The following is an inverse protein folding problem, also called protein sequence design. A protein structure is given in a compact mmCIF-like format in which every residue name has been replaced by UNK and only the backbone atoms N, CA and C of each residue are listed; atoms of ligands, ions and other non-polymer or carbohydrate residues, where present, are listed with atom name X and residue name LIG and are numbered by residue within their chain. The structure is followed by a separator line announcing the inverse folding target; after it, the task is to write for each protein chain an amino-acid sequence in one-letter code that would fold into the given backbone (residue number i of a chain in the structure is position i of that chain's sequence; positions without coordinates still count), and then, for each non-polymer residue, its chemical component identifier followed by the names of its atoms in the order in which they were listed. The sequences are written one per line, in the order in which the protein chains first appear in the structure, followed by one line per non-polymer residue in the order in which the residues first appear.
data_IF_567012480597
#
_entry.id   IF_567012480597
#
_cell.length_a   1.000
_cell.length_b   1.000
_cell.length_c   1.000
_cell.angle_alpha   90.00
_cell.angle_beta   90.00
_cell.angle_gamma   90.00
#
_symmetry.space_group_name_H-M   'P 1'
#
loop_
_entity.id
_entity.type
_entity.pdbx_description
1 polymer ?
#
# COMPACT_ATOMS: atom_id res chain seq x y z
N UNK A 1 5.16 -29.99 -0.33
CA UNK A 1 6.65 -30.14 0.06
C UNK A 1 7.01 -30.16 1.36
N UNK A 2 6.21 -28.80 2.35
CA UNK A 2 6.70 -29.08 3.98
C UNK A 2 6.57 -30.55 4.21
N UNK A 3 5.19 -30.79 4.19
CA UNK A 3 4.18 -32.06 4.99
C UNK A 3 5.57 -33.27 4.73
N UNK A 4 5.94 -33.57 3.25
CA UNK A 4 7.03 -34.15 2.98
C UNK A 4 8.56 -34.23 3.85
N UNK A 5 8.96 -33.11 3.89
CA UNK A 5 10.48 -33.03 4.73
C UNK A 5 10.40 -32.79 6.03
N UNK A 6 8.73 -32.86 6.80
CA UNK A 6 8.87 -32.95 7.76
C UNK A 6 8.38 -34.41 8.38
N UNK A 7 7.83 -35.24 7.42
CA UNK A 7 7.44 -36.54 7.61
C UNK A 7 9.12 -37.60 7.23
N UNK A 8 9.60 -36.84 6.24
CA UNK A 8 11.41 -37.66 6.05
C UNK A 8 12.17 -37.11 7.34
N UNK A 9 11.90 -35.80 7.84
CA UNK A 9 13.26 -35.10 8.84
C UNK A 9 12.28 -36.47 10.17
N UNK A 10 11.19 -36.43 10.44
CA UNK A 10 10.81 -37.40 11.51
C UNK A 10 11.43 -38.87 11.60
N UNK A 11 11.15 -39.92 10.59
CA UNK A 11 11.92 -40.60 9.91
C UNK A 11 13.54 -41.13 10.58
N UNK A 12 14.28 -39.80 9.73
CA UNK A 12 15.67 -39.56 9.77
C UNK A 12 15.99 -39.62 11.33
N UNK A 13 15.50 -38.42 11.97
CA UNK A 13 15.36 -38.51 13.74
C UNK A 13 15.27 -39.91 14.75
N UNK A 14 14.26 -40.98 14.12
CA UNK A 14 13.83 -41.97 14.88
C UNK A 14 15.30 -42.68 14.57
N UNK A 15 15.93 -42.92 13.09
CA UNK A 15 16.62 -44.01 12.72
C UNK A 15 18.37 -43.35 13.03
N UNK A 16 18.40 -42.16 12.68
CA UNK A 16 19.77 -41.61 12.71
C UNK A 16 19.70 -40.15 13.51
N UNK A 17 19.53 -39.90 14.33
CA UNK A 17 19.79 -38.48 14.91
C UNK A 17 20.68 -37.80 14.41
N UNK A 18 20.87 -36.80 13.90
CA UNK A 18 22.28 -35.93 13.31
C UNK A 18 22.29 -34.96 14.63
N UNK A 19 21.20 -34.36 14.31
CA UNK A 19 21.11 -32.97 15.17
C UNK A 19 20.82 -33.80 17.15
N UNK A 20 21.14 -32.46 17.94
CA UNK A 20 20.58 -32.42 19.38
C UNK A 20 18.89 -31.87 19.14
N UNK A 21 19.03 -31.37 18.12
CA UNK A 21 17.41 -31.40 17.97
C UNK A 21 16.40 -32.50 17.57
N UNK A 22 17.06 -33.53 16.84
CA UNK A 22 16.49 -34.62 16.50
C UNK A 22 16.60 -35.75 17.61
N UNK A 23 17.65 -35.78 18.43
CA UNK A 23 17.50 -36.44 19.96
C UNK A 23 16.78 -36.13 20.59
N UNK A 24 16.41 -34.76 20.57
CA UNK A 24 14.97 -34.47 21.51
C UNK A 24 13.97 -35.17 21.05
N UNK A 25 13.56 -34.89 19.28
CA UNK A 25 12.06 -35.04 19.38
C UNK A 25 12.33 -36.63 18.76
N UNK A 26 13.33 -37.61 18.68
CA UNK A 26 13.17 -38.83 18.87
C UNK A 26 12.78 -39.12 19.92
N UNK A 27 13.31 -38.86 21.27
CA UNK A 27 12.88 -38.87 22.71
C UNK A 27 11.06 -38.80 22.84
N UNK A 28 11.12 -37.59 22.35
CA UNK A 28 9.42 -37.67 22.38
C UNK A 28 8.42 -38.39 21.41
N UNK A 29 8.80 -38.46 20.51
CA UNK A 29 8.28 -39.17 19.00
C UNK A 29 8.02 -40.77 20.21
N UNK A 30 9.44 -41.23 20.59
CA UNK A 30 9.42 -42.62 21.29
C UNK A 30 8.36 -42.72 22.52
N UNK A 31 8.24 -41.51 23.16
CA UNK A 31 7.21 -41.37 24.27
C UNK A 31 6.07 -41.43 23.62
N UNK A 32 5.35 -40.75 22.85
CA UNK A 32 4.20 -40.85 21.71
C UNK A 32 3.98 -42.03 21.22
N UNK A 33 4.95 -42.72 20.64
CA UNK A 33 4.70 -44.35 19.77
C UNK A 33 4.41 -45.18 21.49
N UNK A 34 5.33 -45.15 21.83
CA UNK A 34 4.78 -46.19 23.08
C UNK A 34 3.50 -46.25 23.78
N UNK A 35 3.00 -44.71 23.61
CA UNK A 35 1.46 -44.52 24.78
C UNK A 35 0.38 -44.73 23.21
N UNK A 36 0.47 -44.50 21.96
CA UNK A 36 -0.17 -45.06 20.80
C UNK A 36 -0.36 -46.47 20.74
N UNK A 37 0.72 -47.23 20.78
CA UNK A 37 0.91 -48.87 20.57
C UNK A 37 -0.46 -49.34 21.19
N UNK A 38 -0.45 -49.14 23.09
CA UNK A 38 -1.93 -49.46 23.27
C UNK A 38 -3.11 -49.29 22.72
N UNK A 39 -3.31 -48.01 22.28
CA UNK A 39 -4.50 -47.69 21.88
C UNK A 39 -4.91 -48.15 19.94
N UNK A 40 -3.56 -48.59 19.35
CA UNK A 40 -3.35 -49.63 17.95
C UNK A 40 -3.91 -50.45 18.57
N UNK A 41 -3.34 -51.47 19.39
CA UNK A 41 -3.76 -52.56 19.96
C UNK A 41 -5.24 -52.81 20.67
N UNK A 42 -5.59 -52.07 21.19
CA UNK A 42 -7.12 -52.15 21.65
C UNK A 42 -8.06 -51.33 20.53
N UNK A 43 -7.50 -50.90 19.44
CA UNK A 43 -8.65 -50.70 18.00
C UNK A 43 -8.24 -51.88 17.94
N UNK A 44 -7.52 -52.58 17.26
CA UNK A 44 -7.43 -53.94 16.97
C UNK A 44 -8.13 -55.27 17.51
N UNK A 45 -7.89 -55.06 18.61
CA UNK A 45 -8.81 -55.95 18.90
C UNK A 45 -10.23 -55.59 19.56
N UNK A 46 -10.65 -54.40 19.32
CA UNK A 46 -12.33 -54.18 19.00
C UNK A 46 -12.83 -54.56 18.01
N UNK A 47 -11.47 -54.61 17.05
CA UNK A 47 -12.34 -54.71 15.43
C UNK A 47 -11.92 -56.66 15.35
N UNK A 48 -11.30 -57.46 16.31
CA UNK A 48 -10.93 -58.71 16.39
C UNK A 48 -10.38 -58.66 14.95
N UNK A 49 -9.18 -57.85 14.59
CA UNK A 49 -7.78 -58.56 14.26
C UNK A 49 -7.14 -58.80 14.71
N UNK A 50 -5.90 -59.96 14.52
CA UNK A 50 -4.56 -60.45 15.63
C UNK A 50 -4.19 -59.95 14.67
N UNK A 51 -3.08 -58.89 15.89
CA UNK A 51 -2.21 -57.74 15.41
C UNK A 51 -1.34 -57.99 16.71
N UNK A 52 0.36 -58.21 16.05
CA UNK A 52 1.40 -58.47 16.86
C UNK A 52 2.01 -57.15 17.08
N UNK A 53 2.62 -57.32 18.48
CA UNK A 53 3.33 -55.64 18.90
C UNK A 53 4.23 -55.22 18.11
N UNK A 54 4.82 -55.87 16.75
CA UNK A 54 6.12 -55.37 15.87
C UNK A 54 5.07 -54.66 15.24
N UNK A 55 3.79 -54.98 14.68
CA UNK A 55 3.12 -54.39 13.74
C UNK A 55 2.26 -53.22 14.06
N UNK A 56 1.99 -53.57 15.32
CA UNK A 56 1.19 -52.44 16.36
C UNK A 56 2.20 -51.22 16.36
N UNK A 57 3.52 -51.76 16.63
CA UNK A 57 4.80 -50.31 16.58
C UNK A 57 4.88 -49.62 15.37
N UNK A 58 5.29 -50.22 14.20
CA UNK A 58 4.53 -49.79 12.58
C UNK A 58 3.79 -48.86 12.57
N UNK A 59 2.47 -49.54 12.45
CA UNK A 59 1.13 -48.48 12.93
C UNK A 59 1.34 -47.61 13.76
N UNK A 60 1.69 -47.37 15.08
CA UNK A 60 1.87 -46.35 16.31
C UNK A 60 2.63 -45.32 15.23
N UNK A 61 4.15 -45.87 14.73
CA UNK A 61 5.06 -44.84 14.76
C UNK A 61 4.38 -44.15 12.89
N UNK A 62 3.62 -44.76 12.27
CA UNK A 62 3.46 -43.78 10.91
C UNK A 62 1.92 -42.88 11.35
N UNK A 63 1.15 -42.89 12.46
CA UNK A 63 0.35 -42.62 12.97
C UNK A 63 0.41 -41.16 13.61
N UNK A 64 1.49 -41.62 14.45
CA UNK A 64 2.21 -40.22 15.32
C UNK A 64 3.08 -39.34 14.23
N UNK A 65 3.44 -39.96 13.35
CA UNK A 65 4.36 -38.87 12.09
C UNK A 65 3.20 -38.29 11.49
N UNK A 66 2.71 -38.92 10.94
CA UNK A 66 1.13 -38.38 10.11
C UNK A 66 0.68 -37.15 11.30
N UNK A 67 0.13 -37.68 12.24
CA UNK A 67 -0.19 -36.41 13.05
C UNK A 67 0.83 -35.23 13.21
N UNK A 68 2.27 -35.27 13.29
CA UNK A 68 3.12 -34.47 13.52
C UNK A 68 3.04 -33.17 12.41
N UNK A 69 3.26 -34.14 10.97
CA UNK A 69 2.92 -32.94 9.87
C UNK A 69 1.87 -32.76 9.87
N UNK A 70 1.06 -33.13 10.35
CA UNK A 70 -0.27 -32.89 9.87
C UNK A 70 -0.57 -31.18 10.72
N UNK A 71 -0.07 -31.74 12.12
CA UNK A 71 0.31 -30.36 12.84
C UNK A 71 1.19 -29.06 12.20
N UNK A 72 2.43 -29.59 11.69
CA UNK A 72 3.26 -28.44 11.20
C UNK A 72 2.53 -27.87 9.85
N UNK A 73 1.92 -28.55 8.78
CA UNK A 73 0.78 -28.10 7.78
C UNK A 73 0.03 -26.94 8.22
N UNK A 74 -0.65 -27.64 9.19
CA UNK A 74 -1.38 -26.81 10.28
C UNK A 74 -1.09 -25.21 10.98
N UNK A 75 0.46 -25.49 11.68
CA UNK A 75 0.59 -24.08 11.67
C UNK A 75 1.37 -23.77 10.57
N UNK A 76 1.86 -23.58 9.47
CA UNK A 76 2.22 -23.19 7.78
C UNK A 76 0.80 -22.76 7.81
N UNK A 77 0.12 -23.00 7.64
CA UNK A 77 -1.05 -22.50 6.53
C UNK A 77 -1.96 -21.45 8.08
N UNK A 78 -1.49 -21.43 8.89
CA UNK A 78 -1.95 -20.16 9.74
C UNK A 78 -1.34 -19.15 9.53
N UNK A 79 0.19 -19.39 9.92
CA UNK A 79 1.01 -18.27 9.04
C UNK A 79 1.05 -17.79 7.37
N UNK A 80 1.04 -18.07 6.88
CA UNK A 80 -0.01 -18.25 5.33
C UNK A 80 -0.69 -17.39 5.43
N UNK A 81 -1.99 -17.95 5.90
CA UNK A 81 -3.12 -16.46 6.63
C UNK A 81 -3.42 -15.30 7.49
N UNK A 82 -2.24 -15.87 8.02
CA UNK A 82 -1.77 -14.13 8.72
C UNK A 82 -1.02 -13.28 8.17
N UNK A 83 -0.27 -13.76 7.07
CA UNK A 83 0.89 -12.88 6.39
C UNK A 83 -0.17 -12.43 5.24
N UNK A 84 -1.14 -12.97 4.71
CA UNK A 84 -1.91 -12.87 3.77
C UNK A 84 -2.70 -11.54 4.54
N UNK A 85 -3.69 -11.74 5.58
CA UNK A 85 -3.91 -10.92 5.91
C UNK A 85 -3.23 -9.30 6.31
N UNK A 86 -1.88 -9.44 6.34
CA UNK A 86 -1.04 -8.35 6.98
C UNK A 86 -0.74 -7.83 5.72
N UNK A 87 -0.61 -8.69 4.64
CA UNK A 87 -0.43 -7.80 2.92
C UNK A 87 -1.87 -7.16 2.56
N UNK A 88 -3.05 -8.04 3.04
CA UNK A 88 -4.40 -7.24 2.41
C UNK A 88 -4.36 -5.96 3.17
N UNK A 89 -4.14 -5.98 4.54
CA UNK A 89 -4.24 -4.61 5.34
C UNK A 89 -3.32 -3.46 5.02
N UNK A 90 -2.33 -3.73 4.66
CA UNK A 90 -0.91 -2.69 4.08
C UNK A 90 -1.27 -2.49 2.29
N UNK A 91 -2.14 -3.26 1.82
CA UNK A 91 -2.65 -2.72 0.56
C UNK A 91 -3.76 -1.56 1.05
N UNK A 92 -4.45 -2.23 1.51
CA UNK A 92 -5.82 -1.11 2.18
C UNK A 92 -5.66 0.44 2.87
N UNK A 93 -4.40 0.05 3.25
CA UNK A 93 -3.83 1.51 4.07
C UNK A 93 -2.97 2.17 2.95
N UNK A 94 -2.78 1.67 2.24
CA UNK A 94 -1.96 2.13 0.53
C UNK A 94 -2.63 3.15 -0.31
N UNK A 95 -4.10 2.24 -0.60
CA UNK A 95 -5.01 3.03 -1.22
C UNK A 95 -6.39 4.11 -0.19
N UNK A 96 -6.06 3.86 0.78
CA UNK A 96 -6.68 5.07 1.63
C UNK A 96 -5.67 6.08 1.83
N UNK A 97 -4.30 6.11 2.05
CA UNK A 97 -3.51 7.19 1.39
C UNK A 97 -3.37 7.37 0.45
N UNK A 98 -3.52 6.86 -0.78
CA UNK A 98 -3.93 7.51 -2.31
C UNK A 98 -5.00 8.17 -2.39
N UNK A 99 -5.96 7.39 -1.96
CA UNK A 99 -7.28 8.60 -1.94
C UNK A 99 -7.13 9.98 -0.81
N UNK A 100 -6.62 9.42 0.12
CA UNK A 100 -6.63 11.06 1.16
C UNK A 100 -5.80 12.01 0.03
N UNK A 101 -4.36 11.30 -0.12
CA UNK A 101 -3.26 12.73 -1.38
C UNK A 101 -4.30 12.81 -2.52
N UNK A 102 -4.87 12.52 -3.19
CA UNK A 102 -5.54 12.47 -4.20
C UNK A 102 -6.86 13.77 -3.89
N UNK A 103 -7.44 13.58 -2.51
CA UNK A 103 -8.58 14.30 -2.10
C UNK A 103 -7.59 15.87 -1.76
N UNK A 104 -6.59 15.92 -1.04
CA UNK A 104 -5.82 16.77 -0.99
C UNK A 104 -5.40 17.69 -2.29
N UNK A 105 -4.85 17.01 -2.86
CA UNK A 105 -4.65 17.30 -4.48
C UNK A 105 -5.82 18.40 -5.42
N UNK A 106 -6.70 17.39 -4.82
CA UNK A 106 -7.99 18.25 -5.97
C UNK A 106 -8.39 19.75 -5.08
N UNK A 107 -8.52 19.53 -3.76
CA UNK A 107 -8.70 20.88 -2.93
C UNK A 107 -7.21 21.86 -3.56
N UNK A 108 -6.42 21.62 -3.36
CA UNK A 108 -5.18 22.34 -3.63
C UNK A 108 -5.24 22.90 -5.12
N UNK A 109 -5.60 22.28 -5.94
CA UNK A 109 -5.99 22.39 -7.32
C UNK A 109 -6.99 23.48 -7.78
N UNK A 110 -8.30 23.47 -6.75
CA UNK A 110 -9.47 23.97 -6.84
C UNK A 110 -8.59 25.72 -6.43
N UNK A 111 -8.03 25.14 -5.41
CA UNK A 111 -7.99 26.49 -4.64
C UNK A 111 -7.13 27.30 -5.64
N UNK A 112 -6.11 26.84 -6.13
CA UNK A 112 -5.21 27.56 -7.18
C UNK A 112 -5.96 27.86 -8.65
N UNK A 113 -6.88 27.17 -8.82
CA UNK A 113 -7.52 27.77 -10.23
C UNK A 113 -8.59 28.63 -9.63
N UNK A 114 -9.39 29.02 -8.57
CA UNK A 114 -9.68 29.80 -7.75
C UNK A 114 -8.82 31.90 -7.88
N UNK A 115 -7.35 31.54 -7.17
CA UNK A 115 -6.32 32.50 -7.32
C UNK A 115 -6.56 33.07 -8.82
N UNK A 116 -6.03 32.06 -10.00
CA UNK A 116 -5.57 32.30 -11.15
C UNK A 116 -6.62 33.22 -11.56
N UNK A 117 -8.27 32.86 -11.45
CA UNK A 117 -9.39 33.64 -11.97
C UNK A 117 -9.70 34.77 -11.50
N UNK A 118 -9.13 34.89 -9.79
CA UNK A 118 -9.35 35.73 -9.47
C UNK A 118 -8.31 37.03 -9.84
N UNK A 119 -7.03 36.35 -10.19
CA UNK A 119 -5.99 37.45 -10.29
C UNK A 119 -6.19 37.88 -11.81
N UNK A 120 -6.81 37.07 -12.72
CA UNK A 120 -7.26 37.57 -13.93
C UNK A 120 -7.81 39.07 -13.93
N UNK A 121 -9.18 38.51 -13.08
CA UNK A 121 -10.34 39.96 -12.74
C UNK A 121 -9.83 40.93 -12.51
N UNK A 122 -9.17 40.96 -11.34
CA UNK A 122 -8.58 41.91 -10.69
C UNK A 122 -7.64 42.86 -11.43
N UNK A 123 -6.24 42.17 -12.45
CA UNK A 123 -5.92 42.77 -13.03
C UNK A 123 -6.64 43.46 -14.56
N UNK A 124 -7.80 42.40 -14.96
CA UNK A 124 -8.59 42.93 -15.99
C UNK A 124 -9.23 44.91 -15.44
N UNK A 125 -9.79 44.43 -14.13
CA UNK A 125 -10.44 45.37 -13.87
C UNK A 125 -9.71 46.75 -13.42
N UNK A 126 -8.01 46.56 -13.02
CA UNK A 126 -7.44 47.31 -12.56
C UNK A 126 -7.55 47.60 -14.02
N UNK A 127 -6.63 47.33 -15.25
CA UNK A 127 -6.38 47.88 -16.31
C UNK A 127 -7.36 48.72 -17.06
N UNK A 128 -8.84 48.82 -16.40
CA UNK A 128 -9.78 48.67 -17.66
C UNK A 128 -9.61 50.31 -16.59
N UNK A 129 -10.01 50.64 -15.27
CA UNK A 129 -9.76 51.81 -14.35
C UNK A 129 -8.87 52.79 -14.71
N UNK A 130 -7.56 52.50 -15.01
CA UNK A 130 -6.63 52.46 -15.18
C UNK A 130 -6.58 53.22 -16.65
N UNK A 131 -7.17 52.96 -17.91
CA UNK A 131 -7.63 53.06 -18.79
C UNK A 131 -8.32 54.49 -18.81
N UNK A 132 -9.15 54.04 -18.66
CA UNK A 132 -10.62 55.15 -18.15
C UNK A 132 -9.86 56.32 -17.23
N UNK A 133 -8.92 56.52 -16.45
CA UNK A 133 -8.49 57.72 -15.29
C UNK A 133 -7.55 58.19 -16.60
N UNK A 134 -7.14 57.41 -17.95
CA UNK A 134 -6.14 58.17 -18.70
C UNK A 134 -6.30 59.01 -19.57
N UNK A 135 -7.76 58.64 -20.41
CA UNK A 135 -8.90 58.97 -21.35
C UNK A 135 -9.81 60.22 -20.64
N UNK A 136 -9.34 59.82 -19.39
CA UNK A 136 -10.16 61.43 -19.19
C UNK A 136 -8.68 62.43 -18.68
N UNK A 137 -7.84 61.61 -18.43
CA UNK A 137 -6.46 62.90 -18.44
C UNK A 137 -6.04 63.30 -19.57
N UNK A 138 -5.78 62.74 -20.22
CA UNK A 138 -5.44 63.06 -21.90
C UNK A 138 -6.35 62.79 -23.00
N UNK A 139 -6.48 64.16 -23.83
CA UNK A 139 -7.31 64.19 -25.39
C UNK A 139 -5.78 64.25 -26.39
N UNK A 140 -6.29 63.36 -26.64
CA UNK A 140 -5.73 63.21 -28.29
C UNK A 140 -6.12 64.42 -29.71
N UNK A 141 -5.10 64.98 -29.68
CA UNK A 141 -5.17 66.25 -30.97
C UNK A 141 -4.40 65.68 -32.25
N UNK A 142 -4.82 66.23 -33.66
CA UNK A 142 -3.83 65.78 -34.84
C UNK A 142 -3.62 67.68 -35.08
N UNK A 143 -2.19 67.35 -35.03
CA UNK A 143 -1.68 68.51 -35.54
C UNK A 143 -1.19 68.44 -37.29
N UNK A 144 -1.87 69.52 -37.92
CA UNK A 144 -1.99 69.82 -39.31
C UNK A 144 -0.72 70.28 -39.82
N UNK A 145 0.76 70.87 -39.15
CA UNK A 145 1.65 71.68 -39.26
C UNK A 145 2.41 70.48 -39.26
N UNK A 146 2.50 69.67 -38.53
CA UNK A 146 3.59 68.33 -38.03
C UNK A 146 2.69 67.43 -38.98
N UNK A 147 1.64 67.27 -39.11
CA UNK A 147 0.92 65.90 -39.75
C UNK A 147 0.92 64.53 -38.72
N UNK A 148 1.30 64.62 -37.40
CA UNK A 148 1.12 63.88 -36.29
C UNK A 148 0.34 64.24 -35.11
N UNK A 149 -0.40 62.87 -34.29
CA UNK A 149 -1.15 63.15 -33.50
C UNK A 149 -0.14 63.62 -31.94
N UNK A 150 -0.59 64.43 -31.09
CA UNK A 150 -0.05 64.66 -29.77
C UNK A 150 -1.45 64.54 -28.83
N UNK A 151 -0.42 64.12 -27.63
CA UNK A 151 -1.71 63.99 -26.46
C UNK A 151 -1.28 65.42 -25.35
N UNK A 152 -2.42 66.09 -24.72
CA UNK A 152 -2.32 67.05 -24.04
C UNK A 152 -2.67 66.24 -22.58
N UNK A 153 -1.88 66.79 -22.02
CA UNK A 153 -2.79 66.57 -20.17
C UNK A 153 -3.45 67.39 -19.52
N UNK A 154 -5.03 67.46 -19.11
CA UNK A 154 -6.13 68.23 -19.33
C UNK A 154 -5.70 68.60 -18.19
N UNK A 155 -4.92 68.29 -16.91
CA UNK A 155 -4.42 69.13 -15.57
C UNK A 155 -3.17 70.24 -15.81
N UNK A 156 -2.42 69.58 -16.36
CA UNK A 156 -0.60 70.79 -16.68
C UNK A 156 -0.82 71.14 -17.86
N UNK A 157 -1.78 70.92 -18.57
CA UNK A 157 -2.06 71.14 -20.44
C UNK A 157 -0.63 71.30 -20.86
N UNK A 158 0.01 70.03 -20.77
CA UNK A 158 1.88 69.71 -20.99
C UNK A 158 1.16 68.69 -22.35
N UNK A 159 1.95 69.42 -23.24
CA UNK A 159 1.95 68.49 -24.34
C UNK A 159 3.05 67.26 -24.32
N UNK A 160 2.85 66.30 -25.55
CA UNK A 160 3.63 65.16 -25.14
C UNK A 160 2.82 64.33 -27.03
N UNK A 161 4.46 63.99 -27.61
CA UNK A 161 4.04 63.51 -28.87
C UNK A 161 4.53 61.61 -28.54
N UNK A 162 4.74 61.55 -27.55
CA UNK A 162 4.31 60.19 -27.10
C UNK A 162 3.71 59.74 -26.58
N UNK A 163 3.24 58.61 -26.76
CA UNK A 163 1.52 58.06 -26.30
C UNK A 163 2.03 57.40 -24.57
N UNK A 164 0.99 58.46 -24.02
CA UNK A 164 1.05 57.82 -22.35
C UNK A 164 1.11 56.86 -22.16
N UNK A 165 2.11 55.86 -21.23
CA UNK A 165 1.97 54.35 -20.85
C UNK A 165 0.47 53.63 -19.88
N UNK A 166 -0.27 54.78 -19.88
CA UNK A 166 -1.61 54.63 -19.64
C UNK A 166 -2.67 54.53 -20.60
N UNK A 167 -2.65 54.48 -21.90
CA UNK A 167 -3.46 54.75 -22.42
C UNK A 167 -3.18 53.62 -24.00
#
# INVERSE_FOLDING_TARGET
KVGRERRERCHQSLVQPETPDDVTLKADLQIRIKAQIKDVLRRADKLKIPMEIPEAYEKATTEIIDFECEAEMGRCRELMQQEALRIQAAELEKENKQRADEAKARKRRRKWASVIVQGYAKTFLARKILRHAAYKRFMKYFDVASHNYYYEDTRTHAMTWEKPKSL
#
